data_IF_495032502808
#
_entry.id   IF_495032502808
#
_cell.length_a   1.000
_cell.length_b   1.000
_cell.length_c   1.000
_cell.angle_alpha   90.00
_cell.angle_beta   90.00
_cell.angle_gamma   90.00
#
_symmetry.space_group_name_H-M   'P 1'
#
loop_
_entity.id
_entity.type
_entity.pdbx_description
1 polymer ?
#
# COMPACT_ATOMS: atom_id res chain seq x y z
N UNK A 1 -2.40 -20.71 -24.72
CA UNK A 1 -1.35 -21.86 -25.09
C UNK A 1 -1.97 -22.49 -23.81
N UNK A 2 -1.87 -23.83 -23.65
CA UNK A 2 -1.57 -24.94 -22.67
C UNK A 2 0.15 -25.28 -22.78
N UNK A 3 0.78 -25.13 -21.60
CA UNK A 3 1.91 -26.04 -21.39
C UNK A 3 2.50 -27.04 -20.20
N UNK A 4 3.16 -28.00 -20.64
CA UNK A 4 3.38 -28.98 -20.19
C UNK A 4 4.64 -28.51 -19.17
N UNK A 5 4.92 -28.64 -18.00
CA UNK A 5 6.17 -29.00 -17.20
C UNK A 5 6.79 -30.29 -17.39
N UNK A 6 7.96 -30.30 -16.70
CA UNK A 6 8.99 -31.57 -16.63
C UNK A 6 8.52 -32.41 -15.86
N UNK A 7 7.23 -32.53 -14.87
CA UNK A 7 6.59 -33.32 -14.32
C UNK A 7 5.20 -33.52 -14.67
N UNK A 8 5.22 -33.36 -16.14
CA UNK A 8 3.96 -33.62 -16.85
C UNK A 8 2.72 -33.21 -16.83
N UNK A 9 2.32 -32.00 -15.85
CA UNK A 9 1.74 -31.31 -15.58
C UNK A 9 1.35 -30.03 -16.13
N UNK A 10 0.01 -30.16 -17.12
CA UNK A 10 -0.89 -28.99 -17.93
C UNK A 10 -0.77 -28.19 -17.63
N UNK A 11 -0.40 -26.85 -17.79
CA UNK A 11 -1.12 -25.37 -17.48
C UNK A 11 -1.21 -24.17 -19.08
N UNK A 12 -2.28 -23.97 -18.15
CA UNK A 12 -2.84 -22.55 -19.42
C UNK A 12 -4.19 -23.77 -20.20
N UNK A 13 -4.77 -22.38 -21.16
CA UNK A 13 -5.78 -22.61 -22.20
C UNK A 13 -5.90 -23.29 -23.82
N UNK A 14 -6.40 -24.62 -23.63
CA UNK A 14 -6.31 -24.82 -24.85
C UNK A 14 -7.82 -25.26 -25.26
N UNK A 15 -8.25 -24.52 -26.67
CA UNK A 15 -10.34 -24.62 -26.96
C UNK A 15 -10.44 -23.90 -25.45
N UNK A 16 -11.71 -24.60 -25.20
CA UNK A 16 -12.75 -24.55 -24.17
C UNK A 16 -12.37 -25.14 -23.01
N UNK A 17 -11.43 -25.41 -22.63
CA UNK A 17 -10.95 -25.98 -21.42
C UNK A 17 -10.00 -24.81 -20.90
N UNK A 18 -9.67 -24.95 -19.27
CA UNK A 18 -8.59 -23.73 -18.73
C UNK A 18 -7.73 -25.18 -17.47
N UNK A 19 -6.52 -25.51 -17.99
CA UNK A 19 -5.88 -26.56 -17.28
C UNK A 19 -5.19 -26.00 -16.15
N UNK A 20 -5.10 -25.97 -14.69
CA UNK A 20 -4.75 -25.67 -13.36
C UNK A 20 -4.28 -26.27 -12.75
N UNK A 21 -3.10 -26.18 -12.31
CA UNK A 21 -2.12 -27.50 -11.08
C UNK A 21 -2.60 -26.35 -9.45
N UNK A 22 -3.10 -27.51 -8.61
CA UNK A 22 -3.98 -26.99 -7.36
C UNK A 22 -3.94 -28.65 -7.01
N UNK A 23 -2.44 -28.25 -5.49
CA UNK A 23 -2.44 -29.00 -4.67
C UNK A 23 -1.83 -30.07 -5.58
N UNK A 24 -0.91 -30.29 -5.83
CA UNK A 24 -0.28 -31.44 -6.75
C UNK A 24 -1.52 -32.46 -7.94
N UNK A 25 -2.69 -32.07 -8.29
CA UNK A 25 -3.44 -32.46 -8.71
C UNK A 25 -3.63 -31.48 -10.24
N UNK A 26 -4.37 -31.97 -11.43
CA UNK A 26 -4.10 -31.62 -12.44
C UNK A 26 -5.67 -30.97 -12.81
N UNK A 27 -6.26 -30.16 -12.42
CA UNK A 27 -7.47 -29.90 -12.74
C UNK A 27 -7.93 -28.99 -13.85
N UNK A 28 -9.24 -29.90 -14.62
CA UNK A 28 -9.35 -29.09 -16.04
C UNK A 28 -10.92 -28.83 -15.64
N UNK A 29 -10.94 -27.23 -16.18
CA UNK A 29 -12.20 -26.54 -16.04
C UNK A 29 -12.42 -26.25 -17.19
N UNK A 30 -13.91 -26.51 -17.71
CA UNK A 30 -14.43 -25.28 -18.58
C UNK A 30 -14.33 -23.96 -18.76
N UNK A 31 -13.97 -23.26 -19.59
CA UNK A 31 -13.54 -21.69 -19.82
C UNK A 31 -14.71 -21.12 -19.10
N UNK A 32 -14.87 -20.07 -18.19
CA UNK A 32 -15.76 -19.22 -18.01
C UNK A 32 -16.33 -18.79 -18.93
N UNK A 33 -17.93 -18.93 -19.18
CA UNK A 33 -18.45 -18.33 -20.03
C UNK A 33 -18.23 -16.51 -19.90
N UNK A 34 -18.06 -15.48 -20.25
CA UNK A 34 -18.06 -13.82 -20.88
C UNK A 34 -19.28 -14.00 -19.46
N UNK A 35 -19.32 -13.14 -18.58
CA UNK A 35 -20.17 -12.48 -18.05
C UNK A 35 -20.46 -11.47 -18.16
N UNK A 36 -21.30 -10.32 -17.79
CA UNK A 36 -21.50 -9.07 -17.98
C UNK A 36 -21.52 -8.72 -16.41
N UNK A 37 -19.98 -7.99 -15.91
CA UNK A 37 -19.90 -7.87 -14.88
C UNK A 37 -21.21 -6.39 -14.08
N UNK A 38 -21.93 -7.15 -12.71
CA UNK A 38 -22.31 -5.70 -12.50
C UNK A 38 -21.46 -4.65 -11.90
N UNK A 39 -22.03 -3.44 -12.08
CA UNK A 39 -21.78 -2.43 -11.97
C UNK A 39 -20.45 -2.30 -10.32
N UNK A 40 -21.43 -2.73 -9.39
CA UNK A 40 -20.53 -3.05 -7.83
C UNK A 40 -19.90 -4.09 -7.95
N UNK A 41 -19.69 -4.81 -9.06
CA UNK A 41 -18.22 -5.85 -9.20
C UNK A 41 -16.74 -5.29 -9.64
N UNK A 42 -17.39 -3.82 -11.03
CA UNK A 42 -16.53 -3.35 -11.61
C UNK A 42 -16.21 -2.58 -10.51
N UNK A 43 -16.96 -1.87 -9.67
CA UNK A 43 -16.17 -0.54 -8.41
C UNK A 43 -15.66 -1.77 -7.83
N UNK A 44 -15.89 -2.75 -7.29
CA UNK A 44 -15.04 -3.07 -6.51
C UNK A 44 -13.86 -3.61 -6.93
N UNK A 45 -13.46 -4.49 -8.03
CA UNK A 45 -12.37 -4.59 -8.85
C UNK A 45 -11.59 -3.50 -8.79
N UNK A 46 -12.07 -1.99 -9.44
CA UNK A 46 -10.96 -1.32 -9.70
C UNK A 46 -10.71 -0.76 -7.96
N UNK A 47 -11.39 -0.35 -7.04
CA UNK A 47 -11.18 -0.39 -5.54
C UNK A 47 -10.09 -0.93 -5.12
N UNK A 48 -9.91 -2.61 -5.35
CA UNK A 48 -8.91 -3.40 -5.43
C UNK A 48 -7.79 -3.36 -5.89
N UNK A 49 -8.07 -2.85 -7.24
CA UNK A 49 -6.53 -2.51 -8.31
C UNK A 49 -6.22 -1.17 -7.81
N UNK A 50 -7.07 -0.28 -7.30
CA UNK A 50 -6.12 1.14 -6.52
C UNK A 50 -5.28 0.66 -5.17
N UNK A 51 -6.22 -0.48 -4.40
CA UNK A 51 -5.68 -0.15 -3.32
C UNK A 51 -4.09 -0.76 -3.17
N UNK A 52 -4.53 -2.37 -4.12
CA UNK A 52 -2.76 -2.78 -5.05
C UNK A 52 -1.29 -1.62 -5.50
N UNK A 53 -2.30 -0.80 -6.23
CA UNK A 53 -1.37 0.13 -6.51
C UNK A 53 -1.14 1.10 -5.31
N UNK A 54 -1.63 1.79 -4.76
CA UNK A 54 -0.98 2.15 -3.62
C UNK A 54 -0.14 1.77 -2.51
N UNK A 55 -0.74 0.41 -2.11
CA UNK A 55 0.31 -0.67 -1.32
C UNK A 55 1.66 -0.67 -1.73
N UNK A 56 1.87 -0.74 -3.23
CA UNK A 56 2.64 -1.15 -4.22
C UNK A 56 3.87 0.69 -3.80
N UNK A 57 3.07 1.73 -3.97
CA UNK A 57 3.76 2.63 -3.81
C UNK A 57 4.38 2.93 -2.40
N UNK A 58 3.17 2.82 -1.19
CA UNK A 58 3.52 2.70 0.20
C UNK A 58 4.99 2.17 0.27
N UNK A 59 5.10 0.57 0.04
CA UNK A 59 6.38 -0.55 0.04
C UNK A 59 7.58 0.07 -0.36
N UNK A 60 7.24 0.83 -1.85
CA UNK A 60 8.56 0.87 -2.45
C UNK A 60 9.41 2.27 -1.63
N UNK A 61 8.53 3.23 -1.30
CA UNK A 61 8.79 4.24 -0.15
C UNK A 61 9.53 3.82 0.93
N UNK A 62 8.87 2.82 1.27
CA UNK A 62 9.16 2.41 3.14
C UNK A 62 10.17 1.01 2.58
N UNK A 63 11.21 1.10 1.61
CA UNK A 63 11.92 0.68 1.13
C UNK A 63 13.32 0.42 2.15
N UNK A 64 13.91 2.01 1.48
CA UNK A 64 14.84 2.56 2.88
C UNK A 64 14.64 2.33 3.96
N UNK A 65 13.76 2.27 4.59
CA UNK A 65 13.09 2.01 6.26
C UNK A 65 13.00 0.35 6.59
N UNK A 66 12.59 -0.60 6.06
CA UNK A 66 13.30 -1.78 6.46
C UNK A 66 14.08 -2.47 5.88
N UNK A 67 15.00 -3.41 6.38
CA UNK A 67 16.36 -3.98 5.99
C UNK A 67 15.75 -5.10 5.34
N UNK A 68 15.10 -6.35 5.67
CA UNK A 68 14.10 -6.78 5.06
C UNK A 68 12.91 -7.48 5.66
N UNK A 69 11.96 -7.10 4.45
CA UNK A 69 10.27 -7.81 5.06
C UNK A 69 10.36 -9.27 4.37
N UNK A 70 9.37 -9.71 4.97
CA UNK A 70 8.43 -11.14 4.34
C UNK A 70 7.83 -11.02 3.03
N UNK A 71 7.71 -12.23 2.74
CA UNK A 71 7.01 -11.95 1.48
C UNK A 71 5.32 -11.67 1.35
N UNK A 72 4.75 -11.76 2.30
CA UNK A 72 3.29 -11.47 2.71
C UNK A 72 3.05 -9.95 2.97
N UNK A 73 4.26 -9.55 3.43
CA UNK A 73 3.84 -7.58 3.45
C UNK A 73 3.53 -7.08 2.35
N UNK A 74 3.57 -8.04 0.95
CA UNK A 74 2.81 -6.96 -0.38
C UNK A 74 1.03 -7.33 0.25
N UNK A 75 0.89 -8.69 0.30
CA UNK A 75 -0.01 -8.99 0.72
C UNK A 75 -1.32 -7.91 1.94
N UNK A 76 -0.58 -7.99 2.98
CA UNK A 76 -0.90 -7.48 4.17
C UNK A 76 -1.22 -6.07 4.02
N UNK A 77 -0.10 -5.47 2.93
CA UNK A 77 -0.15 -3.87 3.05
C UNK A 77 -1.71 -3.68 1.93
N UNK A 78 -1.71 -4.09 1.04
CA UNK A 78 -2.79 -4.36 -0.25
C UNK A 78 -4.38 -3.68 1.31
N UNK A 79 -4.21 -5.24 1.87
CA UNK A 79 -5.47 -5.44 2.76
C UNK A 79 -5.86 -4.91 3.64
N UNK A 80 -4.66 -3.88 4.14
CA UNK A 80 -5.26 -2.76 5.11
C UNK A 80 -5.15 -1.20 4.26
N UNK A 81 -4.57 -1.28 3.47
CA UNK A 81 -4.70 -0.21 2.38
C UNK A 81 -6.36 -0.60 1.80
N UNK A 82 -6.73 -1.37 1.53
CA UNK A 82 -8.14 -1.71 1.08
C UNK A 82 -9.29 -1.33 1.92
N UNK A 83 -8.72 -2.04 3.27
CA UNK A 83 -9.59 -1.76 4.52
C UNK A 83 -9.73 -0.16 4.48
N UNK A 84 -8.77 0.27 4.64
CA UNK A 84 -8.72 2.19 4.84
C UNK A 84 -9.70 2.29 4.34
N UNK A 85 -9.74 2.29 2.54
CA UNK A 85 -10.42 3.04 1.86
C UNK A 85 -11.89 2.95 1.51
N UNK A 86 -11.88 1.03 2.28
CA UNK A 86 -13.62 0.90 2.29
C UNK A 86 -14.25 1.51 3.62
N UNK A 87 -13.36 1.55 4.76
CA UNK A 87 -13.86 1.97 5.93
C UNK A 87 -14.00 4.17 5.20
N UNK A 88 -13.63 4.57 4.31
CA UNK A 88 -13.52 6.00 3.65
C UNK A 88 -14.55 6.80 4.78
N UNK A 89 -14.75 7.77 4.93
CA UNK A 89 -14.53 8.71 5.99
C UNK A 89 -15.74 9.60 4.93
N UNK A 90 -15.46 9.81 4.01
CA UNK A 90 -16.22 11.32 2.88
C UNK A 90 -16.51 10.75 1.64
N UNK A 91 -15.86 9.36 1.39
CA UNK A 91 -15.93 9.61 0.07
C UNK A 91 -17.19 8.08 -0.40
N UNK A 92 -17.64 7.78 -1.62
CA UNK A 92 -18.13 6.98 -1.52
C UNK A 92 -17.68 5.67 -3.13
N UNK A 93 -18.28 4.61 -2.77
CA UNK A 93 -17.97 3.52 -3.74
C UNK A 93 -17.34 3.66 -5.20
N UNK A 94 -16.34 3.49 -5.31
CA UNK A 94 -15.79 4.14 -6.29
C UNK A 94 -15.46 5.24 -7.11
N UNK A 95 -15.40 6.40 -5.20
CA UNK A 95 -15.27 7.66 -5.81
C UNK A 95 -14.34 8.15 -4.64
N UNK A 96 -13.77 7.38 -4.33
CA UNK A 96 -13.00 7.48 -2.86
C UNK A 96 -11.28 6.68 -3.32
N UNK A 97 -10.13 7.22 -2.77
CA UNK A 97 -8.86 6.99 -2.67
C UNK A 97 -8.20 6.88 -1.27
N UNK A 98 -7.20 6.46 -1.10
CA UNK A 98 -6.76 6.96 0.28
C UNK A 98 -6.80 8.11 1.30
N UNK A 99 -6.76 9.06 0.29
CA UNK A 99 -7.06 10.40 0.75
C UNK A 99 -8.64 10.39 1.50
N UNK A 100 -9.20 9.83 1.32
CA UNK A 100 -11.14 9.65 1.64
C UNK A 100 -10.73 8.52 3.07
N UNK A 101 -9.59 8.09 2.90
CA UNK A 101 -9.66 6.53 3.87
C UNK A 101 -9.36 6.78 5.06
N UNK A 102 -10.26 6.05 6.24
CA UNK A 102 -9.80 5.75 7.34
C UNK A 102 -8.35 5.13 7.68
N UNK A 103 -7.65 6.04 7.97
CA UNK A 103 -5.82 5.94 7.82
C UNK A 103 -5.21 5.06 9.08
N UNK A 104 -6.07 4.98 10.03
CA UNK A 104 -5.86 4.12 11.47
C UNK A 104 -5.85 2.90 10.91
N UNK A 105 -6.49 1.94 10.18
CA UNK A 105 -6.23 0.87 9.47
C UNK A 105 -4.66 0.27 9.27
N UNK A 106 -3.43 1.83 8.87
CA UNK A 106 -2.54 1.56 8.70
C UNK A 106 -1.54 1.27 9.31
N UNK A 107 -1.89 1.79 10.82
CA UNK A 107 -1.33 2.19 12.28
C UNK A 107 -0.83 0.18 13.06
N UNK A 108 0.20 0.03 13.04
CA UNK A 108 0.93 -1.21 13.60
C UNK A 108 0.91 -2.25 12.45
N UNK A 109 1.22 -1.63 10.97
CA UNK A 109 1.68 -2.30 10.23
C UNK A 109 2.74 -3.04 10.20
N UNK A 110 3.23 -4.34 10.37
CA UNK A 110 4.21 -4.94 10.25
C UNK A 110 4.77 -5.23 8.62
N UNK A 111 6.15 -4.61 8.48
CA UNK A 111 6.86 -5.26 7.60
C UNK A 111 7.45 -6.74 7.50
N UNK A 112 7.57 -7.23 8.69
CA UNK A 112 8.30 -8.49 9.12
C UNK A 112 7.60 -9.34 9.81
N UNK A 113 6.49 -10.23 9.32
CA UNK A 113 5.62 -11.11 10.64
C UNK A 113 6.70 -12.00 11.66
N UNK A 114 7.32 -12.37 11.27
CA UNK A 114 8.79 -13.05 11.70
C UNK A 114 9.16 -12.62 12.66
N UNK A 115 9.35 -11.24 12.72
CA UNK A 115 10.07 -10.37 13.62
C UNK A 115 9.43 -9.28 13.90
N UNK A 116 8.04 -9.11 14.57
CA UNK A 116 7.30 -8.01 14.59
C UNK A 116 7.97 -7.08 15.66
N UNK A 117 7.60 -5.65 15.39
CA UNK A 117 8.13 -4.89 16.04
C UNK A 117 7.92 -4.45 17.88
N UNK A 118 6.51 -5.17 17.52
CA UNK A 118 5.68 -4.63 18.83
C UNK A 118 6.03 -6.26 20.01
N UNK A 119 6.87 -7.36 19.05
CA UNK A 119 7.07 -8.57 19.95
C UNK A 119 8.55 -7.82 20.55
N UNK A 120 9.45 -7.86 19.55
CA UNK A 120 10.78 -7.56 19.86
C UNK A 120 11.15 -6.12 20.52
N UNK A 121 10.24 -4.78 20.57
CA UNK A 121 10.95 -3.83 21.15
C UNK A 121 9.62 -3.65 22.12
N UNK A 122 9.74 -3.84 23.50
CA UNK A 122 8.99 -4.21 24.32
C UNK A 122 8.22 -2.84 25.06
N UNK A 123 8.27 -1.63 24.44
CA UNK A 123 8.39 -0.33 24.95
C UNK A 123 7.06 0.66 24.27
N UNK A 124 6.92 1.07 25.88
CA UNK A 124 5.45 2.12 24.96
C UNK A 124 5.95 3.43 23.71
N UNK A 125 5.31 3.64 23.12
CA UNK A 125 5.62 5.02 22.24
C UNK A 125 4.19 5.42 22.32
N UNK A 126 4.41 6.76 22.06
CA UNK A 126 3.18 7.85 21.36
C UNK A 126 3.53 8.42 20.04
N UNK A 127 2.67 8.52 19.37
CA UNK A 127 3.09 9.64 18.35
C UNK A 127 1.54 10.81 18.24
N UNK A 128 2.08 11.81 17.76
CA UNK A 128 1.32 12.94 17.78
C UNK A 128 1.52 14.31 16.57
N UNK A 129 0.29 14.63 16.54
CA UNK A 129 0.64 15.59 15.36
C UNK A 129 0.13 17.11 16.08
N UNK A 130 1.00 17.80 15.97
CA UNK A 130 0.66 19.41 16.83
C UNK A 130 -0.36 20.16 15.78
N UNK A 131 -1.29 21.53 16.34
CA UNK A 131 -1.82 22.21 15.28
C UNK A 131 -0.70 22.90 14.25
N UNK A 132 0.12 22.93 14.18
CA UNK A 132 1.44 23.20 13.52
C UNK A 132 1.61 22.45 12.50
N UNK A 133 1.44 20.64 12.75
CA UNK A 133 1.48 19.55 11.57
C UNK A 133 2.51 19.52 11.96
N UNK A 134 3.34 19.67 13.02
CA UNK A 134 4.80 18.93 13.34
C UNK A 134 4.39 17.63 13.97
N UNK A 135 4.96 16.92 13.60
CA UNK A 135 5.05 15.35 14.39
C UNK A 135 6.04 14.65 15.62
N UNK A 136 5.48 14.80 16.77
CA UNK A 136 6.36 14.32 17.64
C UNK A 136 5.71 12.70 18.09
N UNK A 137 7.33 11.88 18.29
CA UNK A 137 7.36 10.92 18.94
C UNK A 137 7.58 10.85 20.51
N UNK A 138 6.83 10.40 21.27
CA UNK A 138 6.88 10.25 22.39
C UNK A 138 7.97 8.75 22.96
N UNK A 139 8.90 8.45 23.04
CA UNK A 139 9.99 7.44 23.39
C UNK A 139 9.99 7.15 25.30
N UNK A 140 9.18 5.84 25.83
CA UNK A 140 9.73 5.80 27.14
C UNK A 140 11.15 5.59 27.12
N UNK A 141 11.46 5.41 28.58
CA UNK A 141 12.82 4.94 28.78
C UNK A 141 12.84 3.53 28.59
N UNK A 142 14.11 3.18 27.73
CA UNK A 142 14.76 2.18 27.20
C UNK A 142 15.50 1.26 28.01
N UNK A 143 15.47 0.42 28.76
CA UNK A 143 16.81 -0.62 29.19
C UNK A 143 16.27 -1.76 28.40
N UNK A 144 17.95 -1.86 26.98
CA UNK A 144 18.23 -2.62 26.21
C UNK A 144 18.15 -3.92 26.86
N UNK A 145 18.85 -4.00 27.81
CA UNK A 145 19.19 -5.57 28.25
C UNK A 145 17.84 -6.15 28.45
N UNK A 146 16.06 -5.50 28.89
CA UNK A 146 14.98 -6.23 29.53
C UNK A 146 13.95 -5.67 28.15
N UNK A 147 14.35 -4.63 27.62
CA UNK A 147 12.62 -4.17 26.88
C UNK A 147 13.01 -4.37 25.75
N UNK A 148 13.89 -4.87 24.67
CA UNK A 148 14.47 -5.31 23.78
C UNK A 148 14.95 -6.95 23.57
N UNK A 149 13.95 -8.22 22.89
CA UNK A 149 14.17 -9.23 23.02
C UNK A 149 14.48 -9.85 21.68
N UNK A 150 16.03 -9.58 21.16
CA UNK A 150 16.32 -10.22 19.85
C UNK A 150 15.93 -11.89 19.80
N UNK A 151 16.25 -12.58 19.19
CA UNK A 151 16.59 -14.01 18.73
C UNK A 151 18.12 -14.08 19.60
N UNK A 152 17.79 -15.61 19.80
CA UNK A 152 19.10 -15.64 21.03
C UNK A 152 20.52 -15.89 20.68
N UNK A 153 20.48 -16.16 19.53
CA UNK A 153 21.47 -16.22 18.30
C UNK A 153 21.99 -15.29 18.10
N UNK A 154 21.44 -13.67 18.11
CA UNK A 154 22.60 -12.52 17.95
C UNK A 154 22.27 -11.85 19.82
N UNK A 155 21.48 -12.30 20.16
CA UNK A 155 21.35 -11.76 21.54
C UNK A 155 23.10 -11.45 22.19
N UNK A 156 23.74 -12.37 22.40
CA UNK A 156 24.93 -12.29 23.08
C UNK A 156 25.96 -11.72 22.44
N UNK A 157 26.07 -11.24 20.86
CA UNK A 157 26.50 -10.50 19.72
C UNK A 157 26.26 -8.90 19.75
N UNK A 158 24.89 -8.20 20.18
CA UNK A 158 24.11 -6.80 20.44
C UNK A 158 25.14 -6.31 21.08
N UNK A 159 25.92 -5.13 20.77
CA UNK A 159 26.43 -4.90 21.76
C UNK A 159 25.59 -2.52 21.93
N UNK A 160 25.19 -2.62 20.58
CA UNK A 160 24.22 -1.06 20.44
C UNK A 160 22.84 -1.77 19.49
N UNK A 161 21.89 -1.12 19.72
CA UNK A 161 20.73 -0.77 19.59
C UNK A 161 20.73 1.13 19.07
N UNK A 162 19.94 0.29 17.55
CA UNK A 162 19.20 2.09 16.86
C UNK A 162 17.81 1.87 16.15
N UNK A 163 17.24 2.88 17.04
CA UNK A 163 15.81 2.95 16.39
C UNK A 163 15.97 4.37 15.77
N UNK A 164 15.02 3.72 14.40
CA UNK A 164 15.35 4.91 13.36
C UNK A 164 13.36 5.20 13.21
N UNK A 165 13.40 6.59 13.09
CA UNK A 165 12.20 6.82 12.54
C UNK A 165 12.23 7.62 11.35
N UNK A 166 11.20 7.14 10.55
CA UNK A 166 10.84 7.89 9.10
C UNK A 166 9.77 8.33 9.03
N UNK A 167 9.81 9.53 8.39
CA UNK A 167 8.54 10.35 8.19
C UNK A 167 8.57 10.23 6.49
N UNK A 168 7.33 9.68 5.62
CA UNK A 168 7.29 10.26 4.67
C UNK A 168 5.85 10.44 4.52
N UNK A 169 5.93 11.53 3.35
CA UNK A 169 4.57 12.37 2.97
C UNK A 169 4.06 11.68 1.48
N UNK A 170 2.99 11.64 1.66
CA UNK A 170 2.29 10.95 -0.23
C UNK A 170 1.33 11.90 -0.46
N UNK A 171 1.45 12.03 -1.48
CA UNK A 171 0.01 12.41 -2.17
C UNK A 171 -0.12 11.98 -3.35
N UNK A 172 -1.37 10.67 -3.59
CA UNK A 172 -1.80 9.97 -4.52
C UNK A 172 -2.55 10.67 -5.78
N UNK A 173 -3.13 11.63 -5.50
CA UNK A 173 -3.96 12.53 -6.02
C UNK A 173 -2.84 13.11 -7.31
N UNK A 174 -1.83 13.47 -7.02
CA UNK A 174 -0.54 14.14 -7.43
C UNK A 174 0.92 13.36 -7.68
N UNK A 175 0.24 11.96 -7.47
CA UNK A 175 1.17 11.02 -8.23
C UNK A 175 2.64 11.36 -7.39
N UNK A 176 2.97 11.54 -6.61
CA UNK A 176 4.16 11.75 -6.07
C UNK A 176 4.20 11.18 -4.38
N UNK A 177 5.54 11.25 -3.68
CA UNK A 177 5.68 10.93 -2.35
C UNK A 177 7.29 11.77 -2.07
N UNK A 178 7.24 12.19 -0.45
CA UNK A 178 8.64 13.07 -0.31
C UNK A 178 9.49 12.27 1.07
N UNK A 179 10.46 12.08 1.03
CA UNK A 179 10.93 11.29 2.48
C UNK A 179 11.41 13.34 3.26
N UNK A 180 10.14 12.87 3.85
CA UNK A 180 10.15 14.59 4.58
C UNK A 180 11.71 14.45 5.55
N UNK A 181 11.67 13.66 6.74
CA UNK A 181 12.47 13.73 7.47
C UNK A 181 12.77 12.23 8.54
N UNK A 182 14.17 12.11 8.89
CA UNK A 182 14.58 10.54 9.81
C UNK A 182 14.82 11.07 10.86
N UNK A 183 14.82 10.31 12.20
CA UNK A 183 15.38 10.71 13.29
C UNK A 183 16.32 9.41 13.70
N UNK A 184 17.16 9.06 14.20
CA UNK A 184 17.71 7.82 14.92
C UNK A 184 18.22 8.08 16.69
N UNK A 185 17.69 7.28 17.01
CA UNK A 185 18.19 7.15 18.62
C UNK A 185 19.05 6.12 18.71
N UNK A 186 19.98 6.38 19.25
CA UNK A 186 21.43 5.14 19.18
C UNK A 186 21.43 4.78 20.91
N UNK A 187 21.62 3.86 21.65
CA UNK A 187 21.74 3.33 23.09
C UNK A 187 22.42 2.13 22.80
N UNK A 188 23.74 2.27 24.33
CA UNK A 188 24.10 0.68 24.08
C UNK A 188 23.08 -0.68 24.20
N UNK A 189 23.68 -1.74 24.08
CA UNK A 189 22.59 -3.09 24.90
C UNK A 189 22.66 -2.53 26.22
N UNK A 190 24.20 -2.28 27.43
CA UNK A 190 23.66 -2.96 28.66
C UNK A 190 23.78 -1.00 28.85
N UNK A 191 22.97 -0.16 28.34
CA UNK A 191 22.75 1.19 28.49
C UNK A 191 21.44 1.36 29.15
N UNK A 192 20.52 2.58 30.23
CA UNK A 192 19.58 2.85 29.74
C UNK A 192 19.18 4.07 28.89
N UNK A 193 18.34 4.11 27.74
CA UNK A 193 18.14 5.29 27.23
C UNK A 193 16.92 5.79 28.30
N UNK A 194 16.94 6.68 28.31
CA UNK A 194 16.11 7.88 29.42
C UNK A 194 14.75 8.12 28.18
N UNK A 195 13.55 8.04 29.05
CA UNK A 195 12.50 8.88 28.42
C UNK A 195 12.92 10.27 27.71
N UNK A 196 11.91 10.39 25.74
CA UNK A 196 12.48 11.75 25.74
C UNK A 196 11.12 11.58 24.35
N UNK A 197 11.41 12.75 24.24
CA UNK A 197 10.40 13.54 22.81
C UNK A 197 11.09 13.69 21.56
N UNK A 198 11.07 13.38 20.66
CA UNK A 198 11.66 13.27 19.22
C UNK A 198 10.91 14.34 18.25
N UNK A 199 11.14 14.97 18.27
CA UNK A 199 10.42 15.97 17.60
C UNK A 199 10.99 16.51 16.06
N UNK A 200 9.88 16.14 14.66
CA UNK A 200 10.27 16.22 13.18
C UNK A 200 10.15 17.56 13.47
N UNK A 201 11.41 18.30 12.40
CA UNK A 201 11.15 19.84 12.39
C UNK A 201 11.06 20.33 11.20
N UNK A 202 10.58 19.40 10.07
CA UNK A 202 10.10 19.79 8.70
C UNK A 202 8.48 19.33 8.89
N UNK A 203 7.69 21.01 8.45
CA UNK A 203 6.66 21.05 8.18
C UNK A 203 6.11 20.34 6.88
N UNK A 204 5.40 19.55 7.55
CA UNK A 204 4.46 18.47 6.18
C UNK A 204 3.16 19.37 5.36
N UNK A 205 3.56 19.36 4.09
CA UNK A 205 2.76 20.14 3.30
C UNK A 205 1.04 19.34 3.62
N UNK A 206 0.02 20.57 3.64
CA UNK A 206 -1.21 19.99 3.73
C UNK A 206 -1.94 19.23 2.95
N UNK A 207 -1.42 18.86 1.71
CA UNK A 207 -2.00 17.82 0.65
C UNK A 207 -1.60 16.40 1.08
N UNK A 208 -0.78 16.29 1.91
CA UNK A 208 -0.38 14.82 1.96
C UNK A 208 -0.73 14.21 3.64
N UNK A 209 -0.90 12.97 3.06
CA UNK A 209 -1.21 11.68 4.01
C UNK A 209 0.34 11.82 4.52
N UNK A 210 0.80 11.24 6.05
CA UNK A 210 2.00 11.55 6.78
C UNK A 210 2.11 9.53 6.98
N UNK A 211 2.70 9.03 6.89
CA UNK A 211 3.38 7.52 7.45
C UNK A 211 4.54 7.65 8.14
N UNK A 212 4.55 7.23 8.85
CA UNK A 212 5.63 6.98 10.34
C UNK A 212 6.03 5.98 10.47
N UNK A 213 7.18 5.15 10.08
CA UNK A 213 7.97 3.72 10.28
C UNK A 213 8.50 3.81 11.84
N UNK A 214 8.94 3.10 12.37
CA UNK A 214 9.75 2.79 13.16
C UNK A 214 10.51 1.57 12.81
N UNK A 215 11.89 1.39 12.64
CA UNK A 215 13.07 0.03 13.02
C UNK A 215 13.51 0.26 13.99
N UNK A 216 13.83 -0.70 13.99
CA UNK A 216 14.52 -1.24 15.31
C UNK A 216 15.98 -2.21 14.30
N UNK A 217 17.27 -1.40 14.89
CA UNK A 217 18.39 -1.91 13.89
C UNK A 217 19.27 -2.11 15.76
N UNK A 218 20.31 -3.56 15.10
CA UNK A 218 21.19 -3.91 16.37
C UNK A 218 22.55 -4.23 15.45
N UNK A 219 23.15 -3.51 16.29
CA UNK A 219 24.78 -3.73 15.89
C UNK A 219 25.40 -4.87 16.69
N UNK A 220 26.81 -5.21 16.47
CA UNK A 220 27.83 -5.78 16.91
C UNK A 220 28.91 -4.65 17.28
N UNK A 221 29.81 -4.40 18.31
CA UNK A 221 30.54 -3.92 18.69
C UNK A 221 31.84 -5.02 18.15
N UNK A 222 32.06 -4.39 17.25
CA UNK A 222 33.49 -5.34 16.63
C UNK A 222 35.07 -4.61 17.22
N UNK A 223 35.87 -5.47 17.69
CA UNK A 223 36.75 -4.21 18.96
C UNK A 223 38.00 -4.50 18.14
N UNK A 224 38.23 -5.66 17.05
CA UNK A 224 39.44 -4.95 16.00
C UNK A 224 39.50 -3.71 14.91
N UNK A 225 38.11 -3.17 14.61
CA UNK A 225 38.90 -1.84 13.41
C UNK A 225 37.58 -0.99 13.77
N UNK A 226 36.92 -0.70 15.39
CA UNK A 226 35.83 0.65 14.81
C UNK A 226 34.57 0.04 14.11
N UNK A 227 34.46 -0.94 13.78
CA UNK A 227 33.52 -1.19 12.35
C UNK A 227 32.49 -1.72 13.21
N UNK A 228 31.08 -1.22 12.65
CA UNK A 228 29.99 -1.82 13.78
C UNK A 228 29.35 -2.91 12.52
N UNK A 229 28.90 -4.24 12.83
CA UNK A 229 28.41 -5.06 11.90
C UNK A 229 27.00 -4.91 12.13
N UNK A 230 26.14 -4.65 11.75
CA UNK A 230 24.48 -4.87 11.67
C UNK A 230 23.99 -6.33 11.59
N UNK A 231 23.50 -6.65 12.75
CA UNK A 231 23.17 -7.98 13.32
C UNK A 231 21.88 -8.65 12.43
N UNK A 232 20.85 -7.41 11.67
CA UNK A 232 19.38 -7.63 11.37
C UNK A 232 19.77 -8.65 10.19
N UNK A 233 18.39 -9.53 9.91
CA UNK A 233 18.56 -10.72 9.30
C UNK A 233 17.16 -10.71 8.40
N UNK A 234 16.78 -11.73 7.73
CA UNK A 234 15.44 -12.06 7.21
C UNK A 234 14.68 -12.53 8.64
N UNK A 235 15.58 -13.38 9.45
CA UNK A 235 14.39 -13.33 10.52
C UNK A 235 13.98 -12.29 11.77
N UNK A 236 15.38 -11.32 11.39
CA UNK A 236 15.40 -10.51 12.54
C UNK A 236 15.34 -8.99 11.64
N UNK A 237 14.48 -8.63 11.56
CA UNK A 237 14.30 -7.00 10.60
C UNK A 237 12.84 -6.34 11.18
N UNK A 238 12.69 -5.94 12.51
CA UNK A 238 11.20 -5.36 13.02
C UNK A 238 11.48 -3.97 12.74
N UNK A 239 10.45 -3.52 12.00
CA UNK A 239 9.87 -2.28 11.10
C UNK A 239 8.89 -2.45 11.21
N UNK A 240 7.58 -1.49 11.29
CA UNK A 240 6.38 -1.01 11.24
C UNK A 240 5.93 0.21 11.27
N UNK A 241 4.54 0.50 10.67
CA UNK A 241 4.37 1.93 10.82
C UNK A 241 3.57 2.21 12.02
N UNK A 242 3.87 3.27 12.71
CA UNK A 242 3.46 3.35 14.14
C UNK A 242 2.70 5.00 13.95
N UNK A 243 2.55 5.31 12.72
CA UNK A 243 1.40 6.50 13.22
C UNK A 243 1.04 6.71 11.50
N UNK A 244 -0.25 7.03 11.25
CA UNK A 244 -0.42 7.37 9.71
C UNK A 244 -1.51 8.98 10.00
N UNK A 245 -1.23 9.96 9.31
CA UNK A 245 -2.18 11.30 9.40
C UNK A 245 -2.67 11.39 8.15
N UNK A 246 -3.80 12.03 8.10
CA UNK A 246 -4.66 12.17 6.61
C UNK A 246 -4.11 13.45 6.47
N UNK A 247 -3.96 13.81 5.52
CA UNK A 247 -4.00 14.87 4.36
C UNK A 247 -5.48 15.97 5.50
N UNK A 248 -4.88 17.47 5.57
CA UNK A 248 -5.77 18.31 5.69
C UNK A 248 -6.35 18.99 4.72
N UNK A 249 -5.64 18.25 3.71
CA UNK A 249 -5.91 19.82 2.53
C UNK A 249 -5.78 18.78 1.09
N UNK A 250 -6.28 17.31 1.15
CA UNK A 250 -5.91 16.50 -0.19
C UNK A 250 -6.70 16.62 -1.29
N UNK A 251 -7.11 17.73 -1.72
CA UNK A 251 -7.27 18.27 -2.89
C UNK A 251 -8.31 17.58 -3.73
N UNK A 252 -8.63 17.74 -4.75
CA UNK A 252 -9.46 16.82 -5.44
C UNK A 252 -9.14 15.89 -5.90
N UNK A 253 -9.91 14.88 -6.81
CA UNK A 253 -9.99 13.79 -7.57
C UNK A 253 -8.94 13.90 -8.41
N UNK A 254 -8.26 13.42 -9.14
CA UNK A 254 -7.73 13.41 -10.63
C UNK A 254 -8.58 12.88 -11.78
N UNK A 255 -8.62 14.65 -12.30
CA UNK A 255 -9.16 14.53 -13.63
C UNK A 255 -8.50 14.23 -14.76
N UNK A 256 -7.35 14.81 -14.72
CA UNK A 256 -6.31 15.09 -15.75
C UNK A 256 -5.25 14.03 -14.99
N UNK A 257 -4.28 13.53 -16.50
CA UNK A 257 -3.03 12.85 -16.25
C UNK A 257 -2.04 13.89 -15.78
N UNK A 258 -1.18 12.74 -15.31
CA UNK A 258 0.06 14.23 -13.73
C UNK A 258 1.05 14.80 -14.58
N UNK A 259 1.42 14.98 -15.68
CA UNK A 259 2.19 16.09 -16.54
C UNK A 259 1.09 17.13 -16.68
N UNK A 260 -0.08 17.47 -16.54
CA UNK A 260 -0.42 18.68 -16.21
C UNK A 260 -0.90 19.42 -14.81
N UNK A 261 -0.89 18.18 -14.15
CA UNK A 261 -1.24 18.81 -12.46
C UNK A 261 -0.46 19.21 -11.53
N UNK A 262 1.12 18.99 -12.12
CA UNK A 262 2.17 19.42 -11.40
C UNK A 262 2.52 21.34 -11.60
N UNK A 263 1.67 21.99 -12.37
CA UNK A 263 1.71 23.16 -12.49
C UNK A 263 1.27 24.43 -10.93
N UNK A 264 2.39 25.03 -11.18
CA UNK A 264 2.34 25.83 -9.72
C UNK A 264 3.15 25.51 -8.62
N UNK A 265 3.92 23.91 -8.67
CA UNK A 265 4.78 23.40 -7.55
C UNK A 265 5.77 24.38 -7.50
N UNK A 266 6.42 25.24 -6.79
CA UNK A 266 8.03 25.51 -6.94
C UNK A 266 9.45 24.77 -6.83
N UNK A 267 9.84 25.22 -7.93
CA UNK A 267 11.09 24.17 -8.69
C UNK A 267 11.83 23.55 -7.31
N UNK A 268 11.93 23.95 -6.57
CA UNK A 268 12.99 23.38 -5.11
C UNK A 268 11.96 22.54 -4.21
N UNK A 269 10.57 22.53 -4.58
CA UNK A 269 9.98 21.72 -4.09
C UNK A 269 9.77 20.21 -5.39
N UNK A 270 9.76 20.77 -6.16
CA UNK A 270 10.27 19.27 -7.02
C UNK A 270 11.26 18.40 -7.13
N UNK A 271 12.38 19.20 -6.80
CA UNK A 271 13.22 18.50 -6.14
C UNK A 271 13.65 17.08 -5.59
N UNK A 272 12.71 17.59 -4.54
CA UNK A 272 12.80 16.52 -3.14
C UNK A 272 11.53 15.24 -3.85
N UNK A 273 10.70 15.54 -4.43
CA UNK A 273 9.35 14.73 -5.06
C UNK A 273 9.84 13.41 -5.60
N UNK A 274 9.91 12.14 -5.23
CA UNK A 274 9.25 11.11 -5.78
C UNK A 274 7.90 11.01 -6.82
N UNK A 275 8.13 10.84 -8.33
CA UNK A 275 7.07 11.19 -9.14
C UNK A 275 6.88 9.51 -9.27
N UNK A 276 5.87 8.73 -9.11
CA UNK A 276 5.73 7.84 -9.42
C UNK A 276 4.99 6.44 -10.70
N UNK A 277 4.53 7.57 -11.77
CA UNK A 277 3.20 7.44 -12.16
C UNK A 277 1.96 6.49 -12.19
N UNK A 278 1.29 7.20 -11.11
CA UNK A 278 0.87 6.25 -10.27
C UNK A 278 -0.68 5.69 -10.69
N UNK A 279 -0.61 4.05 -11.33
CA UNK A 279 -1.93 3.42 -12.23
C UNK A 279 -3.46 3.95 -11.24
N UNK A 280 -3.03 3.65 -9.78
CA UNK A 280 -4.32 3.93 -9.05
C UNK A 280 -5.41 5.53 -10.15
N UNK A 281 -4.81 6.86 -10.26
CA UNK A 281 -5.15 7.36 -10.85
C UNK A 281 -5.89 7.01 -12.41
N UNK A 282 -5.55 6.40 -13.07
CA UNK A 282 -5.90 6.10 -14.06
C UNK A 282 -6.97 5.05 -13.85
N UNK A 283 -7.36 4.53 -13.10
CA UNK A 283 -7.82 3.23 -12.69
C UNK A 283 -9.21 4.14 -12.45
N UNK A 284 -9.21 5.16 -11.46
CA UNK A 284 -10.00 5.96 -10.61
C UNK A 284 -10.46 7.01 -12.33
N UNK A 285 -10.13 7.73 -13.30
CA UNK A 285 -10.11 8.41 -14.39
C UNK A 285 -11.35 7.41 -15.38
N UNK A 286 -10.65 6.10 -15.82
CA UNK A 286 -11.56 4.86 -16.54
C UNK A 286 -12.66 4.28 -16.23
N UNK A 287 -12.91 4.50 -14.76
CA UNK A 287 -13.81 4.14 -13.93
C UNK A 287 -15.30 4.49 -14.54
N UNK A 288 -15.84 6.17 -14.72
CA UNK A 288 -16.35 6.88 -15.11
C UNK A 288 -16.90 6.15 -16.51
N UNK A 289 -16.12 6.20 -17.40
CA UNK A 289 -16.54 5.16 -18.91
C UNK A 289 -16.63 3.86 -18.76
N UNK A 290 -15.55 2.68 -17.78
CA UNK A 290 -16.39 1.72 -17.48
C UNK A 290 -17.80 2.08 -16.97
N UNK A 291 -18.22 2.70 -16.34
CA UNK A 291 -19.71 2.56 -16.06
C UNK A 291 -20.60 3.06 -16.87
N UNK A 292 -20.55 4.06 -17.52
CA UNK A 292 -20.90 4.73 -18.52
C UNK A 292 -21.44 3.85 -20.11
N UNK A 293 -20.41 3.31 -19.93
CA UNK A 293 -20.42 2.02 -21.41
C UNK A 293 -21.65 1.20 -21.40
N UNK A 294 -21.49 0.80 -19.90
CA UNK A 294 -22.88 0.10 -19.62
C UNK A 294 -24.35 0.59 -19.67
N UNK A 295 -24.22 1.74 -19.33
CA UNK A 295 -26.24 2.34 -19.14
C UNK A 295 -26.29 2.72 -20.73
N UNK A 296 -25.40 2.67 -21.53
CA UNK A 296 -25.79 2.64 -23.37
C UNK A 296 -26.17 1.33 -23.85
N UNK A 297 -25.80 -0.42 -23.32
CA UNK A 297 -25.69 -1.29 -23.90
C UNK A 297 -27.30 -1.94 -22.98
N UNK A 298 -27.43 -1.13 -21.86
CA UNK A 298 -28.71 -1.45 -21.07
C UNK A 298 -30.01 -0.78 -21.34
N UNK A 299 -30.02 -0.23 -22.66
CA UNK A 299 -31.03 0.26 -23.75
C UNK A 299 -31.94 -0.49 -24.12
N UNK A 300 -33.10 -1.03 -24.01
CA UNK A 300 -33.67 -2.32 -24.49
C UNK A 300 -33.82 -1.78 -26.14
N UNK A 301 -33.07 -3.04 -27.13
CA UNK A 301 -33.25 -2.36 -28.72
C UNK A 301 -35.22 -2.50 -29.05
N UNK A 302 -35.33 -1.38 -28.85
CA UNK A 302 -36.82 -1.37 -29.17
C UNK A 302 -36.98 -2.25 -30.70
N UNK A 303 -37.88 -3.37 -30.12
CA UNK A 303 -38.04 -4.69 -31.05
C UNK A 303 -38.67 -3.95 -32.43
N UNK A 304 -38.39 -3.37 -33.73
CA UNK A 304 -38.97 -3.13 -34.85
C UNK A 304 -39.49 -4.51 -35.28
N UNK A 305 -40.84 -4.79 -34.61
CA UNK A 305 -41.68 -5.77 -35.64
C UNK A 305 -42.83 -5.67 -35.85
N UNK A 306 -42.52 -4.73 -37.45
CA UNK A 306 -43.91 -4.84 -38.28
C UNK A 306 -43.54 -4.36 -39.76
N UNK A 307 -42.98 -5.41 -40.29
CA UNK A 307 -43.32 -5.74 -41.69
C UNK A 307 -44.78 -5.77 -42.03
N UNK A 308 -45.68 -5.23 -42.30
CA UNK A 308 -46.74 -5.39 -42.83
C UNK A 308 -46.63 -6.29 -44.35
N UNK A 309 -47.23 -7.66 -43.63
CA UNK A 309 -47.36 -8.87 -44.71
C UNK A 309 -48.55 -8.18 -45.90
N UNK A 310 -48.09 -8.16 -47.27
CA UNK A 310 -48.84 -7.51 -48.37
C UNK A 310 -49.64 -8.83 -48.88
N UNK A 311 -51.07 -8.37 -48.58
CA UNK A 311 -52.54 -9.67 -48.92
C UNK A 311 -52.29 -9.69 -50.53
N UNK A 312 -52.63 -10.80 -50.51
CA UNK A 312 -52.22 -10.98 -52.54
C UNK A 312 -54.12 -10.50 -52.72
N UNK A 313 -54.27 -9.33 -53.63
CA UNK A 313 -55.59 -8.99 -54.09
C UNK A 313 -56.19 -10.22 -54.95
N UNK A 314 -57.35 -10.92 -54.69
CA UNK A 314 -58.13 -11.79 -55.37
C UNK A 314 -58.59 -10.59 -56.74
N UNK A 315 -58.52 -11.35 -57.69
CA UNK A 315 -58.85 -10.38 -58.94
C UNK A 315 -60.09 -11.50 -59.50
N UNK A 316 -61.41 -11.08 -59.56
CA UNK A 316 -62.75 -11.06 -59.92
C UNK A 316 -62.82 -10.28 -61.53
N UNK A 317 -62.95 -11.21 -62.49
CA UNK A 317 -63.95 -11.15 -63.57
C UNK A 317 -63.75 -12.80 -63.79
#
# INVERSE_FOLDING_TARGET
>A
MAKVNSKGMVSGTAGSVIYRNYRGMNIIQGKPRKFEQTEDSIKAATEFGLSSSTAGVIRSAFEPAYLHRDGEAAARCTQLVYRSIRNSLTGYRGHRDLHDGDLSCLEGMEFNIKSKLSEVLQVSHQVSRDEQGKITVSLAAIAGKTAIRPPSWIQKQVGRYRIRLRLIGFNFRREYYEYLEFKDVEFAYNEKLEARQIVFQTEPPKDQILLLSMTLMAYSDTLAQGERLLLNSREFSPCALIAAFAAEEAGELPGKPMDQALSGIQEHRLANMVLVGYEGNRLIRDLAGKVRSKDKEDVPKEISRTKPRSIPKIVAD
#
